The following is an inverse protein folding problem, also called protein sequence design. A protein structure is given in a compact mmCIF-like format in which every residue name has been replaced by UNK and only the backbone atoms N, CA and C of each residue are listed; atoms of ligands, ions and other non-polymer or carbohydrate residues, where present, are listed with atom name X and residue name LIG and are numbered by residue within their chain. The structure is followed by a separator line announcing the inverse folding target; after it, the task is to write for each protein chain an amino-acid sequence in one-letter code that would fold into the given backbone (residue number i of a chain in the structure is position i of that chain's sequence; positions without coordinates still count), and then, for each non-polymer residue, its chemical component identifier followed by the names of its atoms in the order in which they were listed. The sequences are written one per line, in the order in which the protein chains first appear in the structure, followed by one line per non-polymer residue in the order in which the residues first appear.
data_IF_989702496725
#
_entry.id   IF_989702496725
#
_cell.length_a   1.000
_cell.length_b   1.000
_cell.length_c   1.000
_cell.angle_alpha   90.00
_cell.angle_beta   90.00
_cell.angle_gamma   90.00
#
_symmetry.space_group_name_H-M   'P 1'
#
loop_
_entity.id
_entity.type
_entity.pdbx_description
1 polymer ?
#
# COMPACT_ATOMS: atom_id res chain seq x y z
N UNK A 1 8.89 -33.36 29.54
CA UNK A 1 8.73 -33.25 27.86
C UNK A 1 10.01 -32.64 27.01
N UNK A 2 10.87 -33.45 26.45
CA UNK A 2 11.74 -32.50 25.08
C UNK A 2 11.22 -31.56 24.50
N UNK A 3 11.44 -30.34 24.57
CA UNK A 3 11.22 -29.42 23.65
C UNK A 3 11.85 -29.55 22.39
N UNK A 4 11.58 -29.71 20.95
CA UNK A 4 12.00 -30.25 20.11
C UNK A 4 12.42 -28.99 19.39
N UNK A 5 13.31 -28.81 18.39
CA UNK A 5 13.98 -27.61 17.98
C UNK A 5 12.48 -26.77 16.80
N UNK A 6 12.57 -25.99 16.94
CA UNK A 6 11.40 -25.82 15.77
C UNK A 6 11.78 -25.30 14.64
N UNK A 7 10.98 -25.65 13.25
CA UNK A 7 11.35 -24.97 11.70
C UNK A 7 11.68 -23.67 11.97
N UNK A 8 12.71 -23.41 11.20
CA UNK A 8 13.31 -22.37 10.97
C UNK A 8 12.47 -21.46 9.66
N UNK A 9 12.29 -20.53 10.00
CA UNK A 9 11.24 -19.67 9.43
C UNK A 9 12.32 -18.92 7.85
N UNK A 10 11.62 -18.70 7.45
CA UNK A 10 12.03 -17.77 5.83
C UNK A 10 13.31 -16.81 5.66
N UNK A 11 14.21 -17.36 6.65
CA UNK A 11 15.22 -16.27 6.91
C UNK A 11 16.37 -16.38 6.14
N UNK A 12 16.98 -15.53 5.47
CA UNK A 12 18.75 -15.71 4.82
C UNK A 12 19.39 -16.10 6.43
N UNK A 13 20.43 -16.98 6.02
CA UNK A 13 21.56 -17.72 6.97
C UNK A 13 22.07 -16.57 7.76
N UNK A 14 22.32 -15.43 7.06
CA UNK A 14 22.91 -14.47 8.01
C UNK A 14 22.18 -14.32 9.17
N UNK A 15 20.91 -14.34 9.04
CA UNK A 15 20.18 -13.83 10.36
C UNK A 15 19.89 -14.90 10.86
N UNK A 16 19.55 -16.13 10.67
CA UNK A 16 19.12 -17.55 11.06
C UNK A 16 20.48 -17.65 11.71
N UNK A 17 21.61 -18.03 11.57
CA UNK A 17 22.74 -18.46 12.36
C UNK A 17 22.95 -17.69 13.53
N UNK A 18 22.98 -16.47 13.48
CA UNK A 18 23.09 -15.78 14.66
C UNK A 18 22.33 -15.94 15.75
N UNK A 19 21.16 -15.68 15.33
CA UNK A 19 19.74 -16.29 16.35
C UNK A 19 19.72 -17.62 16.98
N UNK A 20 20.16 -18.75 16.67
CA UNK A 20 19.87 -19.96 16.50
C UNK A 20 21.44 -19.98 18.12
N UNK A 21 22.21 -19.43 17.54
CA UNK A 21 23.32 -19.16 18.77
C UNK A 21 23.38 -18.40 20.08
N UNK A 22 22.03 -17.53 19.86
CA UNK A 22 21.61 -16.73 21.42
C UNK A 22 21.51 -17.40 22.43
N UNK A 23 21.15 -17.27 23.09
CA UNK A 23 20.48 -18.04 25.11
C UNK A 23 19.06 -17.35 24.92
N UNK A 24 18.34 -18.13 25.64
CA UNK A 24 16.77 -18.14 25.69
C UNK A 24 16.35 -16.91 26.02
N UNK A 25 17.19 -16.24 27.12
CA UNK A 25 16.79 -15.13 27.12
C UNK A 25 17.08 -13.93 26.13
N UNK A 26 18.15 -13.90 25.30
CA UNK A 26 18.12 -13.14 24.45
C UNK A 26 17.21 -13.21 23.20
N UNK A 27 16.81 -14.63 22.64
CA UNK A 27 15.93 -14.94 21.92
C UNK A 27 14.33 -14.19 22.48
N UNK A 28 14.33 -14.06 23.50
CA UNK A 28 12.62 -13.71 24.10
C UNK A 28 12.54 -11.96 24.13
N UNK A 29 14.16 -10.94 23.94
CA UNK A 29 14.61 -10.01 23.91
C UNK A 29 14.22 -9.56 22.23
N UNK A 30 14.67 -10.61 21.24
CA UNK A 30 14.41 -10.15 19.93
C UNK A 30 13.16 -10.71 19.39
N UNK A 31 12.06 -11.58 20.32
CA UNK A 31 10.50 -11.72 20.13
C UNK A 31 9.93 -11.14 20.15
N UNK A 32 10.15 -10.04 20.76
CA UNK A 32 9.73 -8.60 21.67
C UNK A 32 9.93 -7.71 20.93
N UNK A 33 10.93 -7.48 20.62
CA UNK A 33 11.74 -6.53 19.69
C UNK A 33 11.17 -6.82 18.04
N UNK A 34 10.95 -7.64 17.74
CA UNK A 34 10.47 -8.05 16.38
C UNK A 34 8.91 -7.90 16.50
N UNK A 35 8.15 -8.36 17.36
CA UNK A 35 6.68 -7.83 17.37
C UNK A 35 6.85 -6.40 17.55
N UNK A 36 7.27 -6.01 18.37
CA UNK A 36 6.74 -4.30 18.43
C UNK A 36 7.49 -3.40 17.22
N UNK A 37 8.60 -3.93 16.32
CA UNK A 37 8.71 -3.38 15.19
C UNK A 37 7.76 -3.65 14.43
N UNK A 38 7.40 -4.62 13.96
CA UNK A 38 6.55 -5.09 12.96
C UNK A 38 5.30 -4.44 13.17
N UNK A 39 4.88 -4.09 14.40
CA UNK A 39 3.34 -3.17 15.35
C UNK A 39 3.78 -1.64 14.37
N UNK A 40 5.04 -0.99 14.87
CA UNK A 40 5.54 0.12 14.31
C UNK A 40 5.21 0.10 13.10
N UNK A 41 5.93 -0.64 12.21
CA UNK A 41 6.45 -0.66 10.57
C UNK A 41 5.09 -0.36 10.07
N UNK A 42 4.03 -1.58 10.70
CA UNK A 42 2.75 -1.17 9.95
C UNK A 42 1.64 0.23 10.40
N UNK A 43 2.35 0.23 11.45
CA UNK A 43 1.29 1.87 11.96
C UNK A 43 1.80 3.10 10.99
N UNK A 44 3.37 3.12 10.85
CA UNK A 44 4.53 4.07 10.02
C UNK A 44 3.31 3.73 8.18
N UNK A 45 3.93 2.54 8.24
CA UNK A 45 2.96 2.24 6.47
C UNK A 45 1.58 2.66 6.40
N UNK A 46 0.57 2.56 7.63
CA UNK A 46 -1.08 3.12 7.19
C UNK A 46 -0.56 4.66 7.62
N UNK A 47 0.19 5.25 8.30
CA UNK A 47 0.32 6.83 8.10
C UNK A 47 1.09 7.38 6.69
N UNK A 48 1.55 6.88 6.28
CA UNK A 48 2.26 6.99 5.10
C UNK A 48 1.16 7.22 3.98
N UNK A 49 0.28 5.87 4.07
CA UNK A 49 -0.55 5.73 2.86
C UNK A 49 -2.18 6.82 3.61
N UNK A 50 -2.47 7.25 4.84
CA UNK A 50 -3.15 8.54 4.85
C UNK A 50 -2.57 9.65 4.18
N UNK A 51 -1.11 9.67 4.57
CA UNK A 51 -0.81 11.56 4.61
C UNK A 51 -0.63 11.32 2.75
N UNK A 52 -0.15 10.53 2.16
CA UNK A 52 0.00 10.11 0.99
C UNK A 52 -1.64 10.80 0.08
N UNK A 53 -2.21 9.91 0.88
CA UNK A 53 -3.81 10.05 0.02
C UNK A 53 -4.40 11.19 0.39
N UNK A 54 -4.07 11.98 1.39
CA UNK A 54 -4.50 13.43 1.63
C UNK A 54 -3.90 14.55 0.99
N UNK A 55 -3.00 14.25 0.66
CA UNK A 55 -2.16 15.37 0.11
C UNK A 55 -2.70 14.59 -2.15
N UNK A 56 -2.22 13.66 -2.45
CA UNK A 56 -2.29 13.29 -3.46
C UNK A 56 -3.78 13.22 -3.78
N UNK A 57 -4.96 13.02 -3.24
CA UNK A 57 -6.42 12.80 -3.44
C UNK A 57 -6.87 13.64 -4.22
N UNK A 58 -7.70 13.00 -4.50
CA UNK A 58 -9.02 13.88 -5.75
C UNK A 58 -9.56 14.85 -4.58
N UNK A 59 -9.84 16.43 -5.43
CA UNK A 59 -10.93 17.23 -4.23
C UNK A 59 -12.56 16.43 -4.75
N UNK A 60 -13.21 17.03 -3.73
CA UNK A 60 -14.72 16.70 -3.72
C UNK A 60 -15.26 17.35 -5.41
N UNK A 61 -14.77 18.45 -5.69
CA UNK A 61 -15.40 18.85 -6.96
C UNK A 61 -14.73 17.85 -8.30
N UNK A 62 -14.01 17.07 -8.06
CA UNK A 62 -13.35 16.20 -8.85
C UNK A 62 -14.18 14.72 -8.98
N UNK A 63 -14.12 14.64 -7.46
CA UNK A 63 -14.80 13.63 -7.03
C UNK A 63 -16.69 13.47 -7.87
N UNK A 64 -16.86 14.44 -7.58
CA UNK A 64 -18.64 15.08 -7.97
C UNK A 64 -18.58 14.71 -9.57
N UNK A 65 -17.38 15.59 -10.44
CA UNK A 65 -17.52 15.71 -11.81
C UNK A 65 -17.13 13.86 -12.29
N UNK A 66 -16.61 13.07 -11.73
CA UNK A 66 -16.40 11.88 -11.86
C UNK A 66 -17.90 11.07 -12.21
N UNK A 67 -18.40 11.10 -10.93
CA UNK A 67 -19.79 10.46 -10.72
C UNK A 67 -20.76 11.16 -11.56
N UNK A 68 -20.79 12.57 -11.95
CA UNK A 68 -21.73 13.34 -13.14
C UNK A 68 -21.33 12.65 -14.52
N UNK A 69 -20.17 12.05 -14.48
CA UNK A 69 -19.65 11.47 -15.79
C UNK A 69 -20.31 10.21 -15.57
N UNK A 70 -20.78 9.12 -14.51
CA UNK A 70 -21.10 8.32 -14.31
C UNK A 70 -20.18 6.93 -14.31
N UNK A 71 -18.90 7.39 -13.60
CA UNK A 71 -17.99 6.89 -13.67
C UNK A 71 -17.42 6.67 -12.15
N UNK A 72 -17.63 5.43 -11.70
CA UNK A 72 -17.82 4.74 -10.43
C UNK A 72 -16.75 5.22 -9.31
N UNK A 73 -16.50 5.86 -8.42
CA UNK A 73 -15.63 6.30 -7.31
C UNK A 73 -15.26 4.96 -6.24
N UNK A 74 -16.38 3.84 -6.28
CA UNK A 74 -15.97 3.23 -5.52
C UNK A 74 -15.06 2.21 -6.24
N UNK A 75 -13.95 1.45 -5.67
CA UNK A 75 -13.24 0.52 -5.13
C UNK A 75 -13.38 -0.71 -6.19
N UNK A 76 -14.55 -1.10 -5.26
CA UNK A 76 -15.22 -2.37 -5.24
C UNK A 76 -15.55 -2.67 -6.75
N UNK A 77 -16.11 -1.87 -7.70
CA UNK A 77 -16.43 -1.54 -9.01
C UNK A 77 -14.88 -1.71 -9.97
N UNK A 78 -13.79 -1.88 -9.60
CA UNK A 78 -13.11 -1.96 -10.50
C UNK A 78 -11.71 -3.35 -9.82
N UNK A 79 -12.18 -4.51 -10.95
CA UNK A 79 -11.07 -6.09 -10.66
C UNK A 79 -9.71 -5.39 -10.73
N UNK A 80 -9.16 -6.04 -9.27
CA UNK A 80 -7.80 -6.08 -8.86
C UNK A 80 -7.47 -4.67 -8.69
N UNK A 81 -8.41 -3.68 -8.03
CA UNK A 81 -8.01 -2.15 -6.73
C UNK A 81 -8.34 -3.08 -5.60
N UNK A 82 -7.37 -2.58 -4.93
CA UNK A 82 -7.41 -3.51 -3.07
C UNK A 82 -8.95 -2.29 -2.21
N UNK A 83 -9.87 -2.69 -1.86
CA UNK A 83 -11.22 -2.20 -1.39
C UNK A 83 -10.07 -1.70 0.16
N UNK A 84 -9.00 -1.74 0.62
CA UNK A 84 -8.93 -0.72 1.70
C UNK A 84 -7.62 0.01 1.19
N UNK A 85 -7.40 1.16 1.52
CA UNK A 85 -6.69 2.25 1.39
C UNK A 85 -6.39 2.58 -0.27
N UNK A 86 -7.78 2.25 -1.04
CA UNK A 86 -7.10 2.98 -2.70
C UNK A 86 -8.06 4.21 -2.34
N UNK A 87 -7.20 4.68 -3.23
CA UNK A 87 -7.95 6.39 -3.25
C UNK A 87 -7.45 6.91 -4.70
N UNK A 88 -8.22 7.36 -5.39
CA UNK A 88 -8.28 8.37 -6.56
C UNK A 88 -7.22 9.39 -6.54
N UNK A 89 -6.28 9.69 -7.91
CA UNK A 89 -5.21 10.36 -7.71
C UNK A 89 -5.49 10.88 -9.17
N UNK A 90 -4.93 12.20 -9.10
CA UNK A 90 -4.67 12.91 -10.34
C UNK A 90 -3.59 12.53 -11.35
N UNK A 91 -2.89 11.91 -11.87
CA UNK A 91 -1.51 12.64 -12.63
C UNK A 91 -1.87 13.05 -14.14
N UNK A 92 -1.06 14.20 -13.95
CA UNK A 92 -0.71 15.16 -15.27
C UNK A 92 0.97 14.32 -15.93
N UNK A 93 0.92 13.81 -17.15
CA UNK A 93 1.67 13.00 -17.53
C UNK A 93 2.56 14.31 -18.45
N UNK A 94 1.22 15.14 -19.28
CA UNK A 94 1.93 16.01 -20.11
C UNK A 94 1.06 17.52 -19.69
N UNK A 95 1.70 18.50 -20.06
CA UNK A 95 1.36 19.77 -19.98
C UNK A 95 -0.26 20.12 -20.97
N UNK A 96 -1.70 19.77 -19.14
CA UNK A 96 -2.61 19.88 -19.80
C UNK A 96 -3.73 18.38 -19.83
N UNK A 97 -2.93 17.56 -19.97
CA UNK A 97 -3.65 16.10 -20.11
C UNK A 97 -2.98 15.59 -18.65
N UNK A 98 -4.39 15.57 -17.93
CA UNK A 98 -4.70 15.09 -16.64
C UNK A 98 -5.54 14.17 -17.07
N UNK A 99 -5.16 12.41 -15.71
CA UNK A 99 -5.49 11.52 -15.83
C UNK A 99 -6.17 10.74 -14.66
N UNK A 100 -7.13 10.12 -14.24
CA UNK A 100 -7.71 9.86 -12.88
C UNK A 100 -6.85 8.25 -13.09
N UNK A 101 -6.08 7.76 -11.51
CA UNK A 101 -5.82 6.88 -11.54
C UNK A 101 -5.92 6.50 -9.93
N UNK A 102 -6.81 4.89 -9.64
CA UNK A 102 -6.40 4.28 -8.32
C UNK A 102 -5.53 4.62 -8.13
N UNK A 103 -4.88 4.59 -6.78
CA UNK A 103 -3.81 4.21 -6.14
C UNK A 103 -4.09 3.59 -4.99
N UNK A 104 -3.12 2.18 -4.68
CA UNK A 104 -3.13 1.65 -3.34
C UNK A 104 -1.77 1.24 -2.82
N UNK A 105 -1.83 0.75 -1.90
CA UNK A 105 -0.37 -0.32 -1.51
C UNK A 105 -1.00 -1.70 -1.52
N UNK A 106 -0.23 -3.06 -2.29
CA UNK A 106 0.00 -3.58 -2.10
C UNK A 106 1.31 -4.43 -1.04
N UNK A 107 1.21 -4.80 -0.13
CA UNK A 107 3.08 -5.22 0.67
C UNK A 107 3.76 -4.22 0.52
N UNK A 108 4.78 -4.27 0.20
CA UNK A 108 5.77 -3.18 0.01
C UNK A 108 5.90 -2.26 -1.38
N UNK A 109 4.73 -2.25 -2.27
CA UNK A 109 4.53 -1.28 -3.47
C UNK A 109 3.45 -0.77 -3.41
N UNK A 110 3.73 0.54 -4.24
CA UNK A 110 3.03 1.43 -4.87
C UNK A 110 1.74 0.85 -5.93
N UNK A 111 0.43 0.09 -5.85
CA UNK A 111 0.00 -0.25 -7.24
C UNK A 111 -0.82 1.32 -7.53
N UNK A 112 -1.03 0.90 -9.07
CA UNK A 112 -2.24 2.07 -9.70
C UNK A 112 -2.89 1.49 -10.72
N UNK A 113 -4.08 1.91 -10.82
CA UNK A 113 -4.96 1.57 -12.31
C UNK A 113 -5.44 2.56 -12.98
N UNK A 114 -5.85 2.63 -13.91
CA UNK A 114 -6.13 3.65 -14.54
C UNK A 114 -7.46 3.42 -14.73
N UNK A 115 -8.06 4.97 -14.77
CA UNK A 115 -9.70 5.25 -14.37
C UNK A 115 -10.36 6.05 -15.60
N UNK A 116 -9.66 6.81 -16.02
CA UNK A 116 -10.44 7.90 -16.67
C UNK A 116 -9.02 9.09 -17.59
N UNK A 117 -9.75 10.03 -18.55
CA UNK A 117 -9.01 11.16 -18.27
C UNK A 117 -10.02 12.13 -17.96
N UNK A 118 -9.46 13.27 -17.10
CA UNK A 118 -9.56 14.60 -16.56
C UNK A 118 -10.17 15.13 -17.48
N UNK A 119 -9.70 15.51 -18.59
CA UNK A 119 -10.26 16.71 -20.09
C UNK A 119 -10.21 15.33 -21.14
N UNK A 120 -11.43 15.18 -21.72
CA UNK A 120 -11.47 14.40 -22.90
C UNK A 120 -11.36 15.38 -24.07
N UNK A 121 -10.68 16.41 -23.70
CA UNK A 121 -9.87 16.66 -25.67
C UNK A 121 -9.27 16.04 -26.33
N UNK A 122 -8.88 15.11 -27.04
CA UNK A 122 -8.26 14.53 -27.46
C UNK A 122 -7.63 13.22 -27.17
N UNK A 123 -8.10 12.18 -27.03
CA UNK A 123 -7.99 10.69 -27.29
C UNK A 123 -8.26 9.98 -28.84
N UNK A 124 -8.19 11.13 -29.96
CA UNK A 124 -8.14 10.66 -31.20
C UNK A 124 -6.69 10.88 -31.60
N UNK A 125 -5.51 10.11 -31.68
CA UNK A 125 -4.41 9.64 -32.95
C UNK A 125 -3.94 8.66 -32.82
#
# INVERSE_FOLDING_TARGET
MTAEKPEPPDLPKTLREPLERQPPNRLDQVSRYADQLARWKRAEHEREVAETRERDSITDDEQTTLEERGISIDPTDYEGVATSGAYITVKETKPGYKYYYWQWREGNSWKNKYIAPVDPKDSTE
#
